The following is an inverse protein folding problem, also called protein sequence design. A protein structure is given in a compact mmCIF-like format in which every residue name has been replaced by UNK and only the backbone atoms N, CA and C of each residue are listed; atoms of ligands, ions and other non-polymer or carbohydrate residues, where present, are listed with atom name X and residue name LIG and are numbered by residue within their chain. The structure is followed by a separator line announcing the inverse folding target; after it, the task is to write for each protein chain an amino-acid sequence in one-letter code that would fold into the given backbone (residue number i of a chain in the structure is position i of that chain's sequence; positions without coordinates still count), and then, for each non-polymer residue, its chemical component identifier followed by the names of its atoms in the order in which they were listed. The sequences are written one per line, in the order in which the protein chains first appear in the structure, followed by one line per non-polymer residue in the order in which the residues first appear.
data_IF_366585361517
#
_entry.id   IF_366585361517
#
_cell.length_a   1.000
_cell.length_b   1.000
_cell.length_c   1.000
_cell.angle_alpha   90.00
_cell.angle_beta   90.00
_cell.angle_gamma   90.00
#
_symmetry.space_group_name_H-M   'P 1'
#
loop_
_entity.id
_entity.type
_entity.pdbx_description
1 polymer ?
#
# COMPACT_ATOMS: atom_id res chain seq x y z
N UNK A 1 -11.22 -16.14 -0.24
CA UNK A 1 -11.00 -15.00 -0.71
C UNK A 1 -11.26 -13.83 0.79
N UNK A 2 -10.14 -13.74 1.19
CA UNK A 2 -9.70 -13.15 2.38
C UNK A 2 -9.34 -11.37 2.00
N UNK A 3 -10.40 -10.10 1.30
CA UNK A 3 -9.56 -8.94 1.14
C UNK A 3 -9.46 -7.98 2.66
N UNK A 4 -8.07 -8.02 2.49
CA UNK A 4 -7.28 -7.04 3.29
C UNK A 4 -7.20 -5.21 2.98
N UNK A 5 -7.73 -4.54 3.92
CA UNK A 5 -7.72 -3.22 3.61
C UNK A 5 -7.52 -2.46 4.56
N UNK A 6 -6.05 -2.32 4.79
CA UNK A 6 -5.72 -1.41 5.46
C UNK A 6 -5.58 -0.08 4.89
N UNK A 7 -6.81 0.70 5.38
CA UNK A 7 -6.68 2.10 4.96
C UNK A 7 -6.36 2.52 6.77
N UNK A 8 -5.63 3.47 6.88
CA UNK A 8 -4.51 3.98 7.37
C UNK A 8 -4.68 5.30 6.55
N UNK A 9 -5.04 6.65 7.16
CA UNK A 9 -5.04 7.73 6.70
C UNK A 9 -6.39 8.13 5.76
N UNK A 10 -7.68 8.56 6.89
CA UNK A 10 -8.79 9.89 5.89
C UNK A 10 -9.39 9.59 5.21
N UNK A 11 -9.15 8.95 4.06
CA UNK A 11 -10.51 8.82 2.89
C UNK A 11 -10.98 7.19 3.04
N UNK A 12 -10.79 6.56 3.29
CA UNK A 12 -11.91 5.59 3.69
C UNK A 12 -12.13 5.58 5.55
N UNK A 13 -11.96 6.51 6.27
CA UNK A 13 -12.58 6.81 7.39
C UNK A 13 -14.11 7.06 7.73
N UNK A 14 -15.03 6.61 7.74
CA UNK A 14 -16.45 6.79 8.35
C UNK A 14 -17.23 5.87 6.97
N UNK A 15 -18.38 7.17 5.98
CA UNK A 15 -19.25 6.42 5.57
C UNK A 15 -18.84 5.28 4.24
N UNK A 16 -17.32 5.35 3.82
CA UNK A 16 -16.68 4.66 2.80
C UNK A 16 -16.32 3.57 3.02
N UNK A 17 -16.29 3.44 4.59
CA UNK A 17 -15.70 2.34 5.29
C UNK A 17 -16.68 1.12 5.30
N UNK A 18 -17.97 1.75 5.76
CA UNK A 18 -19.23 1.04 6.29
C UNK A 18 -19.62 0.65 4.54
N UNK A 19 -19.77 1.54 3.64
CA UNK A 19 -20.23 0.98 2.43
C UNK A 19 -19.23 0.02 1.83
N UNK A 20 -17.56 -0.05 1.98
CA UNK A 20 -16.98 -0.88 1.74
C UNK A 20 -17.19 -2.32 2.45
N UNK A 21 -17.51 -2.28 3.68
CA UNK A 21 -17.43 -3.00 4.83
C UNK A 21 -18.82 -4.10 4.10
N UNK A 22 -20.16 -3.22 4.10
CA UNK A 22 -21.14 -3.55 3.49
C UNK A 22 -21.09 -4.67 2.11
N UNK A 23 -20.34 -4.08 1.22
CA UNK A 23 -20.05 -4.73 -0.01
C UNK A 23 -19.31 -5.71 0.64
N UNK A 24 -18.43 -5.89 0.74
CA UNK A 24 -17.68 -7.13 1.16
C UNK A 24 -18.30 -7.89 2.08
N UNK A 25 -18.69 -7.97 3.19
CA UNK A 25 -19.93 -8.63 3.52
C UNK A 25 -20.85 -9.44 2.32
N UNK A 26 -21.73 -8.63 2.19
CA UNK A 26 -22.73 -8.98 0.73
C UNK A 26 -21.56 -10.12 -0.28
N UNK A 27 -20.63 -9.69 -0.53
CA UNK A 27 -20.16 -10.95 -1.53
C UNK A 27 -19.49 -12.33 -0.90
N UNK A 28 -19.53 -12.10 0.52
CA UNK A 28 -18.79 -13.08 1.25
C UNK A 28 -16.81 -12.90 1.41
N UNK A 29 -16.75 -11.53 1.43
CA UNK A 29 -15.36 -11.14 1.59
C UNK A 29 -15.35 -10.85 2.63
N UNK A 30 -13.99 -11.01 3.40
CA UNK A 30 -14.00 -11.15 4.63
C UNK A 30 -12.52 -9.55 4.71
N UNK A 31 -13.09 -8.47 5.90
CA UNK A 31 -12.33 -7.17 5.52
C UNK A 31 -11.83 -7.47 6.95
N UNK A 32 -10.56 -7.05 6.77
CA UNK A 32 -9.79 -6.82 8.04
C UNK A 32 -9.30 -5.58 8.27
N UNK A 33 -8.76 -4.33 9.20
CA UNK A 33 -8.25 -3.11 9.23
C UNK A 33 -7.25 -3.11 10.34
N UNK A 34 -7.54 -4.42 11.14
CA UNK A 34 -6.51 -4.83 12.44
C UNK A 34 -6.24 -5.79 12.85
N UNK A 35 -5.04 -5.98 13.15
CA UNK A 35 -4.27 -7.54 13.94
C UNK A 35 -4.07 -7.78 13.02
N UNK A 36 -3.70 -7.59 11.90
CA UNK A 36 -3.15 -8.05 10.85
C UNK A 36 -1.86 -9.27 10.85
N UNK A 37 -0.91 -9.04 12.00
CA UNK A 37 -0.10 -10.17 12.26
C UNK A 37 -1.03 -11.33 12.87
N UNK A 38 -2.38 -11.51 13.29
CA UNK A 38 -2.96 -13.09 13.37
C UNK A 38 -2.63 -13.46 12.24
N UNK A 39 -2.18 -13.35 10.70
CA UNK A 39 -2.85 -13.43 9.65
C UNK A 39 -1.52 -13.58 8.85
N UNK A 40 -0.22 -14.25 9.12
CA UNK A 40 1.00 -14.38 8.33
C UNK A 40 0.69 -14.73 6.97
N UNK A 41 -0.10 -15.05 5.83
CA UNK A 41 -0.68 -15.15 5.05
C UNK A 41 -1.85 -15.93 4.61
N UNK A 42 -1.93 -15.97 3.33
CA UNK A 42 -3.69 -16.14 2.49
C UNK A 42 -4.49 -14.67 2.65
N UNK A 43 -3.94 -13.74 2.40
CA UNK A 43 -4.23 -12.53 2.10
C UNK A 43 -3.93 -12.28 0.45
N UNK A 44 -5.40 -12.27 0.36
CA UNK A 44 -5.53 -12.15 -1.65
C UNK A 44 -4.92 -10.95 -1.73
N UNK A 45 -5.48 -9.55 -0.94
CA UNK A 45 -5.56 -7.91 -1.72
C UNK A 45 -5.47 -7.55 -0.03
N UNK A 46 -4.42 -6.24 -0.59
CA UNK A 46 -4.00 -5.34 0.11
C UNK A 46 -4.30 -4.35 -0.30
N UNK A 47 -5.78 -3.21 0.25
CA UNK A 47 -5.16 -1.72 -0.09
C UNK A 47 -5.02 -0.84 0.50
N UNK A 48 -3.86 0.00 -0.05
CA UNK A 48 -3.19 1.40 0.70
C UNK A 48 -3.98 2.52 0.37
N UNK A 49 -3.87 3.90 0.76
CA UNK A 49 -3.43 5.34 0.33
C UNK A 49 -1.99 5.53 0.59
N UNK A 50 -1.81 6.31 -0.75
CA UNK A 50 -0.07 6.96 -0.61
C UNK A 50 -0.24 8.28 -0.64
N UNK A 51 0.49 8.52 -0.03
CA UNK A 51 1.01 9.84 0.19
C UNK A 51 1.41 10.66 -0.97
N UNK A 52 2.74 9.91 -1.51
CA UNK A 52 3.07 10.68 -3.14
C UNK A 52 3.42 9.79 -3.97
N UNK A 53 3.63 10.26 -5.09
CA UNK A 53 4.18 9.19 -6.12
C UNK A 53 5.28 9.84 -6.63
N UNK A 54 6.11 9.60 -7.49
CA UNK A 54 7.40 9.75 -7.97
C UNK A 54 7.54 8.98 -9.89
N UNK A 55 7.22 10.34 -10.85
CA UNK A 55 6.89 9.65 -11.79
C UNK A 55 8.17 9.49 -11.91
N UNK A 56 9.40 9.74 -12.20
CA UNK A 56 10.61 9.49 -12.94
C UNK A 56 10.86 8.07 -13.01
N UNK A 57 10.70 7.56 -11.10
CA UNK A 57 11.26 5.69 -11.47
C UNK A 57 9.52 5.24 -11.04
N UNK A 58 8.77 5.58 -11.10
CA UNK A 58 6.92 4.59 -11.16
C UNK A 58 7.63 4.58 -9.15
N UNK A 59 7.49 5.14 -8.49
CA UNK A 59 7.88 5.08 -7.10
C UNK A 59 6.44 5.66 -6.13
N UNK A 60 6.02 5.01 -5.94
CA UNK A 60 5.05 5.51 -4.42
C UNK A 60 5.50 5.59 -3.49
N UNK A 61 5.61 7.00 -2.47
CA UNK A 61 5.73 7.27 -1.11
C UNK A 61 4.32 6.84 -0.26
N UNK A 62 4.98 6.27 0.50
CA UNK A 62 4.23 5.74 1.69
C UNK A 62 4.55 6.34 3.22
N UNK A 63 4.06 6.86 3.96
CA UNK A 63 4.45 6.53 5.56
C UNK A 63 4.28 5.53 6.05
N UNK A 64 5.06 4.87 6.55
CA UNK A 64 4.61 3.30 7.03
C UNK A 64 5.28 3.45 8.67
N UNK A 65 4.05 4.75 9.22
CA UNK A 65 4.31 4.54 10.37
C UNK A 65 3.55 3.55 11.54
N UNK A 66 2.56 2.81 11.17
CA UNK A 66 1.71 1.36 11.83
C UNK A 66 2.43 0.16 11.50
N UNK A 67 2.39 -0.75 12.06
CA UNK A 67 2.62 -2.35 11.96
C UNK A 67 1.50 -2.58 10.60
N UNK A 68 0.30 -2.11 10.48
CA UNK A 68 -0.98 -2.38 9.69
C UNK A 68 -0.37 -1.87 8.10
N UNK A 69 -0.35 -0.92 8.64
CA UNK A 69 0.14 -0.54 7.35
C UNK A 69 1.25 -0.87 6.26
N UNK A 70 2.76 -0.98 7.38
CA UNK A 70 3.73 -2.15 6.62
C UNK A 70 3.11 -3.56 6.20
N UNK A 71 2.24 -4.28 7.24
CA UNK A 71 2.09 -5.54 7.01
C UNK A 71 1.03 -5.75 5.35
N UNK A 72 0.32 -4.73 5.14
CA UNK A 72 -1.15 -4.47 3.84
C UNK A 72 0.01 -4.33 2.73
N UNK A 73 1.28 -3.55 2.46
CA UNK A 73 1.59 -3.37 1.56
C UNK A 73 3.15 -4.91 1.66
N UNK A 74 3.09 -5.59 2.37
CA UNK A 74 4.14 -6.78 2.15
C UNK A 74 3.57 -8.37 2.08
N UNK A 75 2.34 -8.75 3.34
CA UNK A 75 1.09 -10.05 3.21
C UNK A 75 0.95 -10.08 2.31
N UNK A 76 0.17 -9.30 1.29
CA UNK A 76 -0.91 -9.60 0.20
C UNK A 76 -0.22 -9.75 -1.09
N UNK A 77 -1.31 -10.82 -1.66
CA UNK A 77 -1.03 -11.36 -3.20
C UNK A 77 -1.11 -10.12 -4.21
N UNK A 78 -1.87 -9.24 -4.01
CA UNK A 78 -2.19 -8.26 -4.86
C UNK A 78 -1.97 -7.08 -3.70
N UNK A 79 -1.30 -5.65 -3.84
CA UNK A 79 -1.31 -4.41 -3.49
C UNK A 79 -2.44 -3.55 -4.33
N UNK A 80 -3.42 -2.82 -4.01
CA UNK A 80 -3.88 -1.56 -4.57
C UNK A 80 -3.84 -0.42 -4.04
N UNK A 81 -2.60 0.22 -5.01
CA UNK A 81 -2.11 1.49 -4.25
C UNK A 81 -2.97 2.65 -4.82
N UNK A 82 -3.89 3.38 -3.45
CA UNK A 82 -4.85 4.70 -3.88
C UNK A 82 -3.82 5.88 -3.82
N UNK A 83 -3.63 6.61 -5.15
CA UNK A 83 -2.54 7.74 -5.26
C UNK A 83 -3.67 8.61 -5.73
N UNK A 84 -3.90 10.17 -4.69
CA UNK A 84 -4.03 11.34 -5.60
C UNK A 84 -2.96 12.27 -6.54
N UNK A 85 -3.51 12.25 -7.83
CA UNK A 85 -2.63 13.18 -9.10
C UNK A 85 -2.33 13.95 -9.09
N UNK A 86 -2.67 15.24 -7.88
CA UNK A 86 -1.76 15.88 -7.29
C UNK A 86 -0.66 15.62 -6.39
N UNK A 87 -0.52 14.87 -5.99
CA UNK A 87 0.57 14.28 -5.11
C UNK A 87 1.59 13.60 -5.56
N UNK A 88 1.54 13.49 -7.08
CA UNK A 88 2.60 13.28 -8.08
C UNK A 88 3.15 14.19 -8.34
N UNK A 89 4.52 14.37 -7.54
CA UNK A 89 5.81 15.07 -8.03
C UNK A 89 6.84 13.85 -9.35
N UNK A 90 7.18 15.53 -10.28
CA UNK A 90 8.26 14.72 -11.15
C UNK A 90 9.50 13.83 -11.69
N UNK A 91 10.15 14.50 -10.29
CA UNK A 91 11.59 13.76 -9.44
C UNK A 91 11.25 13.13 -8.31
N UNK A 92 12.07 12.63 -7.72
CA UNK A 92 12.90 12.55 -6.61
C UNK A 92 13.01 13.66 -5.67
N UNK A 93 13.75 14.50 -6.24
CA UNK A 93 14.62 15.48 -5.76
C UNK A 93 13.32 16.93 -5.88
N UNK A 94 11.96 17.08 -5.95
CA UNK A 94 11.05 17.84 -6.01
C UNK A 94 10.02 17.38 -4.88
N UNK A 95 10.37 16.22 -4.44
CA UNK A 95 10.03 15.78 -3.07
C UNK A 95 10.79 15.92 -2.11
N UNK A 96 12.04 16.74 -2.21
CA UNK A 96 12.78 16.92 -0.70
C UNK A 96 12.42 17.60 0.47
N UNK A 97 11.32 18.44 0.13
CA UNK A 97 10.84 18.94 1.17
C UNK A 97 9.75 18.18 2.01
N UNK A 98 8.52 17.31 1.68
CA UNK A 98 8.07 16.87 1.80
C UNK A 98 8.57 15.27 2.24
N UNK A 99 10.03 15.27 1.66
CA UNK A 99 10.30 13.63 2.95
C UNK A 99 11.28 14.17 3.80
N UNK A 100 11.59 15.65 3.94
CA UNK A 100 12.11 16.49 5.19
C UNK A 100 11.55 16.43 6.13
N UNK A 101 9.69 16.26 5.55
CA UNK A 101 8.39 16.56 6.78
C UNK A 101 8.60 15.44 7.35
N UNK A 102 8.37 14.15 6.82
CA UNK A 102 8.07 13.06 6.88
C UNK A 102 9.35 12.45 7.40
N UNK A 103 10.24 12.65 7.72
CA UNK A 103 11.56 12.03 8.63
C UNK A 103 11.63 12.83 10.04
N UNK A 104 11.08 13.78 9.54
CA UNK A 104 11.44 14.64 11.07
C UNK A 104 10.46 14.58 12.23
N UNK A 105 9.46 13.57 12.15
CA UNK A 105 9.19 12.65 13.23
C UNK A 105 9.48 11.34 13.10
N UNK A 106 9.68 10.31 14.30
CA UNK A 106 10.27 8.89 14.31
C UNK A 106 9.05 8.39 13.71
N UNK A 107 9.30 7.82 11.82
CA UNK A 107 8.64 6.85 11.23
C UNK A 107 8.93 6.15 9.97
N UNK A 108 8.89 5.07 9.91
CA UNK A 108 9.52 4.87 9.20
C UNK A 108 8.80 4.95 7.60
N UNK A 109 9.19 5.31 6.69
CA UNK A 109 9.16 5.76 4.94
C UNK A 109 9.24 4.61 4.03
N UNK A 110 8.61 3.69 3.61
CA UNK A 110 8.25 3.46 2.29
C UNK A 110 8.25 3.92 1.01
N UNK A 111 9.47 3.11 0.38
CA UNK A 111 9.64 3.71 -1.14
C UNK A 111 8.87 2.19 -1.90
N UNK A 112 7.90 1.90 -2.53
CA UNK A 112 7.39 1.23 -3.45
C UNK A 112 7.90 1.45 -4.95
N UNK A 113 8.56 0.60 -5.80
CA UNK A 113 8.72 0.25 -6.93
C UNK A 113 8.74 -0.45 -7.49
N UNK A 114 7.34 -0.87 -8.67
CA UNK A 114 6.54 -1.88 -8.89
C UNK A 114 6.50 -3.05 -7.91
N UNK A 115 5.74 -4.24 -8.37
CA UNK A 115 5.70 -5.43 -7.70
C UNK A 115 7.00 -5.90 -7.32
N UNK A 116 7.24 -6.62 -6.08
CA UNK A 116 7.93 -7.53 -5.33
C UNK A 116 8.73 -8.57 -6.39
N UNK A 117 9.78 -8.42 -6.87
CA UNK A 117 10.80 -9.61 -7.88
C UNK A 117 11.75 -9.88 -6.83
N UNK A 118 12.39 -10.93 -6.66
CA UNK A 118 13.34 -10.98 -6.02
C UNK A 118 14.14 -12.41 -6.50
N UNK A 119 15.25 -12.11 -7.41
CA UNK A 119 16.07 -12.96 -8.01
C UNK A 119 17.46 -13.23 -7.14
N UNK A 120 17.33 -13.52 -6.24
CA UNK A 120 18.83 -13.08 -5.53
C UNK A 120 19.62 -14.33 -4.67
N UNK A 121 18.78 -15.40 -4.64
CA UNK A 121 19.64 -16.48 -3.83
C UNK A 121 19.30 -17.77 -4.79
N UNK A 122 18.53 -17.76 -5.79
CA UNK A 122 19.12 -19.06 -6.79
C UNK A 122 18.99 -18.79 -8.41
N UNK A 123 19.48 -17.53 -8.62
CA UNK A 123 18.97 -16.50 -9.82
C UNK A 123 17.37 -17.22 -10.72
N UNK A 124 16.96 -18.01 -9.87
CA UNK A 124 15.10 -18.75 -10.36
C UNK A 124 14.64 -16.98 -10.01
N UNK A 125 13.57 -16.93 -10.46
CA UNK A 125 12.73 -15.51 -10.57
C UNK A 125 12.13 -16.07 -9.31
N UNK A 126 12.05 -15.48 -8.27
CA UNK A 126 11.05 -15.62 -6.87
C UNK A 126 9.98 -14.34 -6.92
N UNK A 127 9.10 -14.59 -7.28
CA UNK A 127 8.09 -13.43 -7.21
C UNK A 127 7.19 -13.64 -6.04
N UNK A 128 6.75 -12.70 -4.61
CA UNK A 128 6.39 -12.18 -4.34
C UNK A 128 6.66 -12.86 -2.77
N UNK A 129 8.41 -13.10 -2.41
CA UNK A 129 9.01 -13.42 -1.73
C UNK A 129 8.99 -11.94 -0.40
N UNK A 130 8.94 -11.44 -0.44
CA UNK A 130 9.07 -9.84 0.26
C UNK A 130 8.25 -8.97 -0.07
N UNK A 131 7.19 -9.15 -1.00
CA UNK A 131 5.93 -8.46 -1.06
C UNK A 131 4.93 -8.74 -2.05
N UNK A 132 4.15 -7.99 -2.36
CA UNK A 132 2.93 -8.27 -3.55
C UNK A 132 3.55 -8.97 -4.83
N UNK A 133 2.97 -9.82 -5.37
CA UNK A 133 3.19 -10.39 -6.81
C UNK A 133 2.68 -9.24 -7.71
N UNK A 134 1.37 -8.84 -7.49
CA UNK A 134 1.05 -7.61 -8.05
C UNK A 134 0.90 -6.29 -7.67
N UNK A 135 1.10 -5.21 -8.37
CA UNK A 135 1.03 -3.59 -7.71
C UNK A 135 0.19 -3.38 -8.94
N UNK A 136 -1.50 -2.73 -8.45
CA UNK A 136 -1.85 -1.69 -9.25
C UNK A 136 -1.98 -0.54 -8.45
N UNK A 137 -2.18 0.45 -9.44
CA UNK A 137 -2.12 1.88 -8.97
C UNK A 137 -3.50 2.93 -9.09
N UNK A 138 -4.24 2.78 -8.28
CA UNK A 138 -5.53 3.49 -8.86
C UNK A 138 -5.35 5.14 -8.47
N UNK A 139 -5.31 6.19 -9.45
CA UNK A 139 -5.28 7.60 -9.78
C UNK A 139 -6.32 7.71 -9.38
N UNK A 140 -6.66 9.02 -8.42
CA UNK A 140 -7.63 9.44 -8.31
C UNK A 140 -7.90 11.25 -8.10
N UNK A 141 -8.86 11.90 -8.15
CA UNK A 141 -8.65 13.74 -8.76
C UNK A 141 -8.82 14.09 -10.06
N UNK A 142 -9.26 15.34 -10.71
CA UNK A 142 -9.31 15.13 -11.82
C UNK A 142 -10.40 16.75 -11.82
#
# INVERSE_FOLDING_TARGET
MILILSVMGSILAGPMFELLQSFCKANGITLINEGLRKFPGGIEMGVTLMDFGIAETGTLVLKSDSEETRLSTMLCETHVAILEKSNIRKTALEMSDELDEMIRQPSSTAFITGASRTADIERVLALGVHGPLELHIMLTGG
#
